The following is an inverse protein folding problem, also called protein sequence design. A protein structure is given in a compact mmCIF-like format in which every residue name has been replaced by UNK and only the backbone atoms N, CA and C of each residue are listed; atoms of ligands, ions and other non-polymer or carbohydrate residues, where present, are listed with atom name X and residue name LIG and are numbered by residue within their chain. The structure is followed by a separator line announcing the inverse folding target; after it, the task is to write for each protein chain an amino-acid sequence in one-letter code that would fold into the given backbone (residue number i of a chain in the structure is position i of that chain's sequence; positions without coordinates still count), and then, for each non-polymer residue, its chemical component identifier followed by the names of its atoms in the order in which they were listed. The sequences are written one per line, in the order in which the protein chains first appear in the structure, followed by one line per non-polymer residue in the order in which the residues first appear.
data_IF_149138414842
#
_entry.id   IF_149138414842
#
_cell.length_a   1.000
_cell.length_b   1.000
_cell.length_c   1.000
_cell.angle_alpha   90.00
_cell.angle_beta   90.00
_cell.angle_gamma   90.00
#
_symmetry.space_group_name_H-M   'P 1'
#
loop_
_entity.id
_entity.type
_entity.pdbx_description
1 polymer ?
#
# COMPACT_ATOMS: atom_id res chain seq x y z
N UNK A 1 -39.41 -31.33 35.62
CA UNK A 1 -38.78 -31.92 37.11
C UNK A 1 -37.22 -32.30 36.23
N UNK A 2 -36.32 -32.10 37.09
CA UNK A 2 -34.93 -31.65 37.09
C UNK A 2 -34.28 -30.68 35.99
N UNK A 3 -33.69 -29.60 36.94
CA UNK A 3 -32.80 -28.60 36.21
C UNK A 3 -31.69 -29.60 36.08
N UNK A 4 -30.35 -28.90 34.88
CA UNK A 4 -29.13 -29.56 35.59
C UNK A 4 -28.56 -27.93 34.91
N UNK A 5 -28.23 -26.72 35.90
CA UNK A 5 -27.67 -26.10 35.52
C UNK A 5 -26.00 -26.22 35.71
N UNK A 6 -25.02 -25.66 34.97
CA UNK A 6 -23.60 -26.03 35.53
C UNK A 6 -22.99 -24.68 34.65
N UNK A 7 -22.75 -24.34 35.42
CA UNK A 7 -22.22 -22.71 35.13
C UNK A 7 -20.45 -23.28 34.97
N UNK A 8 -19.79 -23.27 33.88
CA UNK A 8 -18.33 -23.36 33.52
C UNK A 8 -17.73 -21.85 33.65
N UNK A 9 -16.89 -21.37 34.93
CA UNK A 9 -16.11 -20.72 35.71
C UNK A 9 -14.72 -20.73 34.89
N UNK A 10 -14.44 -19.49 34.17
CA UNK A 10 -13.23 -19.25 33.48
C UNK A 10 -12.36 -19.13 34.42
N UNK A 11 -12.21 -19.05 35.48
CA UNK A 11 -11.71 -18.47 36.62
C UNK A 11 -10.14 -19.78 37.41
N UNK A 12 -10.82 -20.52 37.51
CA UNK A 12 -10.43 -21.88 38.04
C UNK A 12 -9.22 -22.84 37.01
N UNK A 13 -9.27 -22.22 35.65
CA UNK A 13 -8.21 -22.90 34.46
C UNK A 13 -6.63 -22.94 35.00
N UNK A 14 -6.28 -20.99 35.10
CA UNK A 14 -5.33 -20.76 35.35
C UNK A 14 -4.61 -20.97 36.80
N UNK A 15 -4.96 -21.94 37.37
CA UNK A 15 -4.13 -21.94 38.88
C UNK A 15 -3.53 -23.39 39.08
N UNK A 16 -3.64 -23.95 37.89
CA UNK A 16 -3.23 -25.88 38.21
C UNK A 16 -1.72 -26.09 37.45
N UNK A 17 -1.42 -24.85 37.01
CA UNK A 17 -0.14 -24.97 35.68
C UNK A 17 1.05 -24.28 36.25
N UNK A 18 1.16 -24.41 37.56
CA UNK A 18 2.56 -23.85 38.34
C UNK A 18 3.48 -24.87 39.35
N UNK A 19 3.69 -26.18 38.79
CA UNK A 19 5.00 -26.82 39.88
C UNK A 19 4.88 -27.69 39.02
N UNK A 20 6.65 -27.92 38.48
CA UNK A 20 7.26 -28.63 38.17
C UNK A 20 8.53 -28.19 37.59
N UNK A 21 9.48 -27.49 37.77
CA UNK A 21 10.49 -27.12 36.95
C UNK A 21 11.68 -27.83 37.73
N UNK A 22 11.90 -28.97 36.76
CA UNK A 22 12.70 -30.31 36.72
C UNK A 22 13.95 -29.59 36.22
N UNK A 23 15.33 -28.99 36.98
CA UNK A 23 16.59 -28.94 36.58
C UNK A 23 17.34 -29.85 35.56
N UNK A 24 17.77 -29.86 34.99
CA UNK A 24 18.48 -30.95 34.08
C UNK A 24 19.71 -30.30 33.45
N UNK A 25 21.16 -30.08 34.47
CA UNK A 25 22.25 -29.71 33.82
C UNK A 25 22.81 -30.44 33.37
N UNK A 26 23.50 -30.38 31.81
CA UNK A 26 24.11 -31.29 30.66
C UNK A 26 25.50 -30.47 30.95
N UNK A 27 26.77 -30.83 31.20
CA UNK A 27 28.38 -30.76 31.14
C UNK A 27 28.36 -31.67 29.86
N UNK A 28 28.92 -30.67 28.85
CA UNK A 28 29.23 -31.46 27.77
C UNK A 28 30.39 -30.27 27.56
N UNK A 29 31.20 -31.27 27.39
CA UNK A 29 33.07 -30.90 27.21
C UNK A 29 33.09 -30.00 26.41
N UNK A 30 34.47 -29.18 26.88
CA UNK A 30 35.05 -28.68 26.22
C UNK A 30 36.05 -29.12 25.66
N UNK A 31 36.59 -29.48 24.44
CA UNK A 31 37.79 -29.46 23.73
C UNK A 31 38.80 -28.22 23.82
N UNK A 32 39.81 -27.98 24.26
CA UNK A 32 40.94 -27.32 23.76
C UNK A 32 41.49 -27.40 22.53
N UNK A 33 41.52 -26.39 21.65
CA UNK A 33 42.85 -26.28 20.76
C UNK A 33 43.73 -26.25 21.24
N UNK A 34 45.24 -26.85 20.49
CA UNK A 34 46.70 -27.04 21.18
C UNK A 34 47.10 -25.44 21.04
N UNK A 35 48.02 -24.72 21.55
CA UNK A 35 49.05 -23.33 21.59
C UNK A 35 50.15 -23.87 20.48
N UNK A 36 50.53 -22.88 19.69
CA UNK A 36 51.60 -22.94 18.36
C UNK A 36 52.17 -21.68 18.51
N UNK A 37 53.03 -21.04 18.54
CA UNK A 37 53.93 -20.08 18.77
C UNK A 37 53.62 -18.79 17.74
N UNK A 38 53.68 -17.67 18.00
CA UNK A 38 54.80 -16.65 17.60
C UNK A 38 54.67 -15.92 16.30
N UNK A 39 54.96 -14.76 16.20
CA UNK A 39 55.05 -13.67 15.61
C UNK A 39 53.89 -12.34 14.83
N UNK A 40 53.90 -11.56 15.57
CA UNK A 40 53.90 -10.16 14.60
C UNK A 40 52.93 -9.49 14.40
N UNK A 41 52.58 -8.33 14.86
CA UNK A 41 52.25 -7.06 14.59
C UNK A 41 51.37 -6.92 12.73
N UNK A 42 50.37 -6.55 13.30
CA UNK A 42 49.78 -5.19 12.86
C UNK A 42 48.38 -5.03 12.09
N UNK A 43 47.95 -4.54 13.13
CA UNK A 43 46.92 -4.00 12.86
C UNK A 43 45.85 -3.87 11.37
N UNK A 44 44.93 -4.07 11.04
CA UNK A 44 43.97 -3.06 10.41
C UNK A 44 42.38 -4.00 10.49
N UNK A 45 41.96 -3.30 11.11
CA UNK A 45 40.61 -2.96 11.87
C UNK A 45 40.04 -2.39 10.82
N UNK A 46 39.81 -3.14 9.04
CA UNK A 46 38.75 -2.44 8.19
C UNK A 46 37.18 -2.60 8.73
N UNK A 47 36.91 -1.75 9.67
CA UNK A 47 35.61 -1.28 10.18
C UNK A 47 35.43 -1.22 8.70
N UNK A 48 34.16 -2.00 7.80
CA UNK A 48 33.14 -1.81 7.32
C UNK A 48 31.88 -1.03 7.94
N UNK A 49 32.54 0.46 7.80
CA UNK A 49 31.23 1.72 7.96
C UNK A 49 30.63 1.68 6.84
N UNK A 50 28.93 1.41 7.40
CA UNK A 50 27.74 1.18 6.61
C UNK A 50 27.88 2.61 5.49
N UNK A 51 27.52 2.21 4.09
CA UNK A 51 26.93 3.18 3.23
C UNK A 51 26.41 4.17 3.77
N UNK A 52 25.42 4.02 5.13
CA UNK A 52 24.82 5.17 5.98
C UNK A 52 25.28 6.08 6.30
N UNK A 53 26.97 5.61 7.28
CA UNK A 53 27.53 6.30 7.83
C UNK A 53 28.42 7.70 6.70
N UNK A 54 28.59 7.30 5.71
CA UNK A 54 29.11 8.18 4.59
C UNK A 54 28.32 9.44 4.01
N UNK A 55 27.13 8.68 4.28
CA UNK A 55 26.10 10.15 3.61
C UNK A 55 25.71 10.77 4.68
N UNK A 56 25.71 10.63 5.92
CA UNK A 56 25.49 11.07 7.06
C UNK A 56 26.76 12.73 7.29
N UNK A 57 27.43 12.75 6.49
CA UNK A 57 28.55 14.18 6.52
C UNK A 57 28.43 14.81 5.44
N UNK A 58 27.17 14.71 5.06
CA UNK A 58 26.52 16.20 4.06
C UNK A 58 25.97 17.04 5.00
N UNK A 59 26.64 18.10 5.59
CA UNK A 59 25.94 19.17 6.25
C UNK A 59 24.79 19.49 5.63
N UNK A 60 23.56 19.42 6.60
CA UNK A 60 22.17 20.38 6.32
C UNK A 60 22.31 21.41 6.39
N UNK A 61 21.97 22.89 5.81
CA UNK A 61 22.22 24.16 6.05
C UNK A 61 21.65 24.31 7.55
N UNK A 62 22.05 25.18 8.33
CA UNK A 62 21.09 25.59 9.26
C UNK A 62 19.57 26.00 9.59
N UNK A 63 19.65 26.62 8.44
CA UNK A 63 18.29 26.77 7.56
C UNK A 63 17.15 25.64 7.78
N UNK A 64 17.88 24.63 7.17
CA UNK A 64 17.26 23.35 6.49
C UNK A 64 17.26 22.02 7.95
N UNK A 65 17.66 22.88 8.97
CA UNK A 65 17.94 21.80 10.04
C UNK A 65 16.44 21.02 10.58
N UNK A 66 16.42 19.81 10.37
CA UNK A 66 15.29 19.18 11.05
C UNK A 66 14.81 19.57 12.16
N UNK A 67 13.67 19.71 13.45
CA UNK A 67 13.06 19.86 14.37
C UNK A 67 13.49 18.86 15.43
N UNK A 68 13.43 17.56 14.27
CA UNK A 68 13.21 16.43 14.84
C UNK A 68 13.78 15.71 13.95
N UNK A 69 14.96 14.12 14.46
CA UNK A 69 15.54 13.20 13.07
C UNK A 69 14.70 12.22 13.60
N UNK A 70 13.68 12.11 14.11
CA UNK A 70 13.11 10.97 14.65
C UNK A 70 11.64 10.73 13.83
N UNK A 71 11.10 9.78 13.28
CA UNK A 71 9.93 9.63 12.34
C UNK A 71 9.45 7.96 12.85
N UNK A 72 8.65 7.98 13.07
CA UNK A 72 7.82 6.61 12.91
C UNK A 72 6.44 6.18 12.04
N UNK A 73 7.40 5.28 10.66
CA UNK A 73 6.55 5.58 9.51
C UNK A 73 6.00 3.92 9.82
N UNK A 74 4.47 3.91 9.42
CA UNK A 74 3.68 2.84 9.47
C UNK A 74 3.88 2.29 7.34
N UNK A 75 3.91 0.50 7.36
CA UNK A 75 4.05 0.00 6.27
C UNK A 75 3.34 -0.80 5.68
N UNK A 76 2.86 -1.62 4.54
CA UNK A 76 2.20 -2.55 4.29
C UNK A 76 3.14 -3.73 3.33
N UNK A 77 3.43 -4.60 3.57
CA UNK A 77 4.32 -5.05 2.49
C UNK A 77 3.93 -5.45 1.10
N UNK A 78 3.91 -4.83 0.12
CA UNK A 78 3.31 -4.93 -1.33
C UNK A 78 4.35 -3.11 -1.65
N UNK A 79 4.37 -3.47 -3.14
CA UNK A 79 5.37 -2.64 -3.75
C UNK A 79 5.38 -0.50 -3.75
N UNK A 80 3.99 -0.53 -3.24
CA UNK A 80 4.04 0.44 -3.05
C UNK A 80 4.97 1.69 -1.77
N UNK A 81 4.93 0.20 -0.97
CA UNK A 81 5.87 0.66 0.61
C UNK A 81 7.56 1.30 -0.14
N UNK A 82 7.98 1.41 -1.22
CA UNK A 82 9.07 0.97 -2.07
C UNK A 82 9.89 2.18 -1.70
N UNK A 83 8.85 3.52 -2.08
CA UNK A 83 10.00 4.37 -1.72
C UNK A 83 10.41 4.67 -0.44
N UNK A 84 9.19 4.27 0.27
CA UNK A 84 9.70 4.52 2.05
C UNK A 84 11.25 3.56 2.42
N UNK A 85 11.22 2.18 2.07
CA UNK A 85 12.75 1.23 2.21
C UNK A 85 13.13 1.82 1.40
N UNK A 86 13.39 2.29 0.61
CA UNK A 86 14.95 2.31 -0.36
C UNK A 86 15.06 3.69 0.17
N UNK A 87 14.37 4.97 0.46
CA UNK A 87 14.89 5.81 1.48
C UNK A 87 15.54 5.68 2.72
N UNK A 88 15.58 4.58 3.37
CA UNK A 88 16.06 4.22 4.51
C UNK A 88 17.06 3.36 3.85
N UNK A 89 16.49 2.60 3.29
CA UNK A 89 18.13 1.76 2.94
C UNK A 89 19.39 2.20 2.27
N UNK A 90 19.46 3.34 1.49
CA UNK A 90 20.09 4.15 0.62
C UNK A 90 20.47 5.23 1.47
N UNK A 91 20.05 5.12 2.64
CA UNK A 91 20.14 6.35 3.51
C UNK A 91 19.75 8.14 3.15
N UNK A 92 18.99 7.75 2.22
CA UNK A 92 17.96 9.04 1.89
C UNK A 92 17.74 10.16 2.33
N UNK A 93 16.91 9.46 3.85
CA UNK A 93 16.52 9.94 4.80
C UNK A 93 17.46 10.96 5.88
N UNK A 94 18.78 9.90 5.86
CA UNK A 94 19.64 10.44 6.67
C UNK A 94 20.47 11.52 6.14
N UNK A 95 20.83 11.46 4.62
CA UNK A 95 20.70 12.55 4.07
C UNK A 95 20.35 14.30 4.17
N UNK A 96 19.17 14.19 4.82
CA UNK A 96 18.55 15.40 4.74
C UNK A 96 18.48 15.74 6.09
N UNK A 97 19.03 14.90 7.12
CA UNK A 97 19.20 15.20 8.52
C UNK A 97 17.93 14.12 9.62
N UNK A 98 17.11 13.07 8.46
CA UNK A 98 16.23 12.52 9.31
C UNK A 98 17.23 11.14 9.45
N UNK A 99 18.29 11.18 10.58
CA UNK A 99 18.87 9.57 10.56
C UNK A 99 17.71 8.40 11.50
N UNK A 100 16.93 8.99 12.24
CA UNK A 100 16.34 7.69 13.01
C UNK A 100 15.14 7.29 12.41
N UNK A 101 14.53 7.23 11.27
CA UNK A 101 13.53 6.96 10.47
C UNK A 101 13.60 5.87 10.88
N UNK A 102 12.19 5.16 11.73
CA UNK A 102 11.66 3.94 11.81
C UNK A 102 10.57 3.34 10.90
N UNK A 103 10.97 2.12 10.29
CA UNK A 103 9.88 1.88 9.50
C UNK A 103 8.86 0.76 9.94
N UNK A 104 8.04 0.49 10.52
CA UNK A 104 6.80 0.12 11.31
C UNK A 104 5.98 -0.73 10.15
N UNK A 105 6.24 -2.34 9.88
CA UNK A 105 5.59 -3.34 9.57
C UNK A 105 4.33 -3.06 9.91
N UNK A 106 3.33 -3.19 8.89
CA UNK A 106 1.99 -3.17 9.48
C UNK A 106 1.37 -5.05 9.25
N UNK A 107 0.48 -5.38 10.15
CA UNK A 107 -0.19 -6.82 9.50
C UNK A 107 -1.57 -6.27 8.56
N UNK A 108 -1.52 -5.32 8.79
CA UNK A 108 -2.95 -5.38 8.18
C UNK A 108 -3.20 -3.55 8.04
N UNK A 109 -4.06 -3.05 7.42
CA UNK A 109 -4.69 -1.39 7.19
C UNK A 109 -5.39 -1.52 8.58
N UNK A 110 -6.40 -1.88 8.81
CA UNK A 110 -6.73 -1.99 10.53
C UNK A 110 -5.83 -2.03 11.05
N UNK A 111 -4.71 -2.30 11.16
CA UNK A 111 -3.11 -2.37 11.77
C UNK A 111 -2.46 -0.85 12.01
N UNK A 112 -2.58 -0.97 11.14
CA UNK A 112 -1.89 0.83 10.46
C UNK A 112 -3.06 1.99 10.91
N UNK A 113 -3.90 1.80 10.87
CA UNK A 113 -5.17 2.97 11.15
C UNK A 113 -5.45 3.24 12.40
N UNK A 114 -5.33 1.38 13.39
CA UNK A 114 -5.07 1.75 14.54
C UNK A 114 -4.20 2.64 15.12
N UNK A 115 -2.67 1.90 14.31
CA UNK A 115 -1.25 3.00 15.64
C UNK A 115 -1.78 4.58 14.93
N UNK A 116 -2.21 4.82 13.76
CA UNK A 116 -2.30 6.54 13.65
C UNK A 116 -2.66 6.71 14.45
N UNK A 117 -4.02 5.80 14.95
CA UNK A 117 -5.08 6.75 16.15
C UNK A 117 -3.96 6.73 17.53
N UNK A 118 -3.50 5.55 17.77
CA UNK A 118 -2.69 5.66 18.62
C UNK A 118 -1.41 6.72 18.82
N UNK A 119 -0.53 6.75 17.19
CA UNK A 119 0.61 7.49 17.55
C UNK A 119 1.59 7.32 17.55
N UNK A 120 3.05 7.78 17.77
CA UNK A 120 3.82 6.85 18.02
C UNK A 120 4.29 7.43 18.94
N UNK A 121 3.76 8.49 20.05
CA UNK A 121 3.98 8.54 21.22
C UNK A 121 3.41 7.73 22.27
N UNK A 122 2.01 7.15 21.84
CA UNK A 122 1.65 5.90 22.07
C UNK A 122 2.11 4.68 21.97
N UNK A 123 3.53 4.36 21.16
CA UNK A 123 3.86 3.13 20.76
C UNK A 123 3.11 2.72 19.41
N UNK A 124 2.47 4.31 18.81
CA UNK A 124 2.06 3.88 17.66
C UNK A 124 2.89 4.67 16.48
N UNK A 125 2.47 4.92 15.01
CA UNK A 125 2.95 5.48 14.12
C UNK A 125 2.45 7.32 13.67
N UNK A 126 3.52 8.04 13.56
CA UNK A 126 3.07 9.51 12.86
C UNK A 126 2.87 9.30 11.62
N UNK A 127 2.74 8.42 11.29
CA UNK A 127 2.58 8.63 9.65
C UNK A 127 2.80 7.23 8.63
N UNK A 128 2.73 6.75 7.84
CA UNK A 128 3.49 6.31 6.37
C UNK A 128 2.52 5.95 5.42
N UNK A 129 2.89 5.20 4.60
CA UNK A 129 2.25 4.56 3.37
C UNK A 129 0.61 4.50 3.99
N UNK A 130 0.16 4.88 2.41
CA UNK A 130 -2.31 4.95 2.89
C UNK A 130 -2.53 4.72 1.65
N UNK A 131 -3.34 3.24 2.00
CA UNK A 131 -4.16 3.66 0.14
C UNK A 131 -5.20 4.89 0.34
N UNK A 132 -5.94 5.44 -0.21
CA UNK A 132 -6.88 6.30 -0.53
C UNK A 132 -8.45 6.12 -0.68
N UNK A 133 -9.27 6.44 -0.06
CA UNK A 133 -8.45 8.10 0.39
C UNK A 133 -9.01 7.84 2.16
N UNK A 134 -8.44 6.67 2.41
CA UNK A 134 -7.96 6.21 3.90
C UNK A 134 -7.52 7.72 4.73
N UNK A 135 -6.39 8.67 4.58
CA UNK A 135 -6.39 10.28 5.20
C UNK A 135 -7.47 10.52 5.43
N UNK A 136 -8.07 11.07 4.65
CA UNK A 136 -9.56 12.10 3.94
C UNK A 136 -10.65 10.96 5.45
N UNK A 137 -11.10 9.46 5.18
CA UNK A 137 -11.69 9.44 5.98
C UNK A 137 -11.29 8.88 7.76
N UNK A 138 -9.80 8.96 8.06
CA UNK A 138 -9.30 9.18 9.69
C UNK A 138 -9.69 10.75 9.58
N UNK A 139 -9.72 11.79 9.33
CA UNK A 139 -9.32 12.79 9.49
C UNK A 139 -11.50 13.42 9.38
N UNK A 140 -12.22 12.36 8.85
CA UNK A 140 -13.21 12.76 9.15
C UNK A 140 -13.93 11.82 10.24
N UNK A 141 -13.14 10.87 11.06
CA UNK A 141 -13.38 10.14 11.87
C UNK A 141 -14.57 8.92 11.75
N UNK A 142 -14.42 9.04 9.72
CA UNK A 142 -14.93 7.56 9.64
C UNK A 142 -14.57 6.24 9.28
N UNK A 143 -13.85 5.77 9.65
CA UNK A 143 -13.16 4.95 10.01
C UNK A 143 -12.51 4.40 10.97
N UNK A 144 -11.93 5.59 11.81
CA UNK A 144 -11.43 5.27 13.05
C UNK A 144 -12.59 4.66 14.11
N UNK A 145 -11.58 4.37 15.21
CA UNK A 145 -12.39 3.87 16.97
C UNK A 145 -13.17 4.80 17.36
N UNK A 146 -14.94 4.78 17.74
CA UNK A 146 -15.43 5.58 18.30
C UNK A 146 -15.67 6.56 17.26
N UNK A 147 -15.55 6.55 16.10
CA UNK A 147 -15.38 8.33 15.55
C UNK A 147 -14.37 9.43 15.79
N UNK A 148 -13.40 9.23 15.90
CA UNK A 148 -12.33 9.97 16.00
C UNK A 148 -12.25 10.99 15.33
N UNK A 149 -11.50 12.25 14.92
CA UNK A 149 -11.77 12.68 13.88
C UNK A 149 -9.71 13.11 14.40
N UNK A 150 -9.17 12.63 13.19
CA UNK A 150 -7.47 12.44 13.58
C UNK A 150 -7.33 13.45 11.90
N UNK A 151 -6.53 14.70 12.35
CA UNK A 151 -6.09 15.09 11.56
C UNK A 151 -4.83 14.66 10.29
N UNK A 152 -4.95 14.92 9.48
CA UNK A 152 -3.97 13.89 8.32
C UNK A 152 -3.37 14.56 7.25
N UNK A 153 -2.68 14.67 7.20
CA UNK A 153 -2.14 15.70 6.08
C UNK A 153 -1.26 15.01 4.96
N UNK A 154 -1.72 14.45 3.95
CA UNK A 154 -1.24 14.00 2.65
C UNK A 154 -0.30 14.46 1.76
N UNK A 155 0.64 13.92 1.78
CA UNK A 155 2.24 14.73 1.62
C UNK A 155 2.51 14.57 0.13
N UNK A 156 2.65 13.24 -0.68
CA UNK A 156 3.37 12.58 -1.55
C UNK A 156 2.31 11.56 -2.07
N UNK A 157 2.22 11.50 -3.29
CA UNK A 157 1.75 9.69 -3.83
C UNK A 157 3.16 9.52 -4.06
N UNK A 158 2.79 7.71 -3.21
CA UNK A 158 3.70 6.96 -3.63
C UNK A 158 4.56 6.45 -5.28
N UNK A 159 2.88 6.41 -5.80
CA UNK A 159 3.39 5.02 -6.73
C UNK A 159 1.82 4.94 -7.63
N UNK A 160 2.65 5.29 -8.87
CA UNK A 160 0.69 4.26 -10.24
C UNK A 160 1.24 3.20 -10.25
N UNK A 161 -0.24 2.76 -10.37
CA UNK A 161 0.02 1.14 -10.89
C UNK A 161 0.26 0.16 -9.83
N UNK A 162 0.74 -1.02 -10.17
CA UNK A 162 1.42 -2.09 -8.55
C UNK A 162 0.70 -2.69 -8.39
N UNK A 163 -0.75 -3.18 -9.01
CA UNK A 163 -1.83 -3.64 -8.38
C UNK A 163 -2.27 -4.49 -9.36
N UNK A 164 -3.15 -5.18 -8.72
CA UNK A 164 -3.70 -6.56 -9.86
C UNK A 164 -4.92 -7.43 -9.12
N UNK A 165 -5.97 -8.26 -9.89
CA UNK A 165 -7.22 -8.96 -9.64
C UNK A 165 -6.61 -10.55 -9.81
N UNK A 166 -6.26 -10.79 -9.01
CA UNK A 166 -6.13 -12.29 -9.02
C UNK A 166 -7.11 -13.63 -8.77
N UNK A 167 -7.62 -14.42 -9.73
CA UNK A 167 -8.89 -15.77 -9.86
C UNK A 167 -8.34 -16.48 -9.42
N UNK A 168 -8.97 -17.61 -8.47
CA UNK A 168 -8.86 -18.97 -8.24
C UNK A 168 -8.61 -20.11 -9.69
N UNK A 169 -7.84 -21.08 -9.57
CA UNK A 169 -7.54 -21.81 -10.84
C UNK A 169 -8.77 -22.43 -11.29
N UNK A 170 -9.67 -23.15 -10.39
CA UNK A 170 -10.99 -23.54 -10.45
C UNK A 170 -11.90 -22.65 -11.05
N UNK A 171 -11.65 -21.27 -11.58
CA UNK A 171 -12.04 -20.83 -13.09
C UNK A 171 -11.36 -20.65 -14.37
N UNK A 172 -10.34 -21.15 -13.94
CA UNK A 172 -9.57 -21.62 -15.52
C UNK A 172 -10.97 -21.79 -16.22
N UNK A 173 -10.36 -21.12 -17.58
CA UNK A 173 -10.94 -21.76 -18.67
C UNK A 173 -12.28 -21.03 -18.98
N UNK A 174 -12.59 -20.13 -18.04
CA UNK A 174 -14.18 -19.43 -18.07
C UNK A 174 -14.20 -17.77 -18.69
N UNK A 175 -12.36 -17.50 -19.47
CA UNK A 175 -11.94 -16.37 -19.71
C UNK A 175 -12.25 -14.74 -19.18
N UNK A 176 -12.28 -15.10 -18.03
CA UNK A 176 -12.40 -14.54 -17.05
C UNK A 176 -10.74 -13.49 -16.95
N UNK A 177 -11.61 -11.90 -17.92
CA UNK A 177 -10.36 -11.10 -17.95
C UNK A 177 -10.63 -9.51 -17.52
N UNK A 178 -9.78 -8.85 -17.72
CA UNK A 178 -10.48 -7.30 -17.61
C UNK A 178 -12.10 -7.00 -17.92
N UNK A 179 -12.29 -7.52 -19.20
CA UNK A 179 -13.57 -7.34 -19.74
C UNK A 179 -14.38 -8.44 -19.45
N UNK A 180 -15.40 -8.40 -18.46
CA UNK A 180 -15.94 -9.21 -17.45
C UNK A 180 -17.63 -9.70 -19.05
N UNK A 181 -17.41 -8.27 -19.63
CA UNK A 181 -18.82 -8.13 -20.57
C UNK A 181 -18.86 -9.12 -21.86
N UNK A 182 -17.60 -9.53 -22.19
CA UNK A 182 -17.11 -10.70 -23.01
C UNK A 182 -16.78 -11.67 -23.51
N UNK A 183 -15.44 -11.70 -21.91
CA UNK A 183 -15.68 -13.17 -22.00
C UNK A 183 -15.73 -13.88 -20.51
N UNK A 184 -16.49 -12.96 -19.84
CA UNK A 184 -17.16 -13.06 -18.28
C UNK A 184 -18.19 -13.69 -17.95
N UNK A 185 -18.91 -14.04 -19.38
CA UNK A 185 -20.41 -14.21 -19.35
C UNK A 185 -20.21 -15.34 -18.71
N UNK A 186 -19.84 -16.74 -18.33
CA UNK A 186 -20.01 -17.63 -17.83
C UNK A 186 -19.53 -17.78 -16.50
N UNK A 187 -19.11 -16.64 -15.92
CA UNK A 187 -19.10 -16.06 -14.86
C UNK A 187 -20.23 -15.46 -14.32
N UNK A 188 -20.72 -14.32 -14.70
CA UNK A 188 -22.04 -13.89 -14.89
C UNK A 188 -22.85 -14.70 -14.42
N UNK A 189 -23.46 -15.55 -15.42
CA UNK A 189 -24.23 -16.22 -15.24
C UNK A 189 -24.31 -17.49 -14.40
N UNK A 190 -22.91 -17.87 -14.01
CA UNK A 190 -22.76 -19.20 -13.15
C UNK A 190 -22.65 -18.43 -11.80
N UNK A 191 -22.66 -17.01 -11.01
CA UNK A 191 -22.78 -16.40 -10.43
C UNK A 191 -24.81 -16.47 -9.95
N UNK A 192 -25.80 -15.94 -10.98
CA UNK A 192 -27.18 -16.00 -11.40
C UNK A 192 -27.59 -17.34 -10.58
N UNK A 193 -27.01 -18.42 -10.98
CA UNK A 193 -27.85 -19.89 -10.54
C UNK A 193 -26.89 -20.57 -9.55
N UNK A 194 -25.58 -20.06 -9.46
CA UNK A 194 -25.16 -20.84 -8.24
C UNK A 194 -25.39 -20.57 -6.54
N UNK A 195 -25.49 -21.69 -6.04
CA UNK A 195 -26.11 -21.66 -4.54
C UNK A 195 -25.09 -21.39 -3.80
N UNK A 196 -23.53 -21.20 -4.02
CA UNK A 196 -22.49 -20.81 -3.20
C UNK A 196 -22.06 -19.17 -3.98
N UNK A 197 -22.45 -18.37 -3.24
CA UNK A 197 -21.58 -17.11 -3.59
C UNK A 197 -20.35 -17.05 -4.21
N UNK A 198 -19.93 -16.58 -5.26
CA UNK A 198 -18.84 -16.12 -5.55
C UNK A 198 -17.71 -14.68 -4.64
N UNK A 199 -16.70 -15.09 -3.70
CA UNK A 199 -16.33 -14.86 -3.10
C UNK A 199 -15.25 -13.81 -3.00
N UNK A 200 -15.08 -12.77 -3.41
CA UNK A 200 -13.89 -12.00 -3.91
C UNK A 200 -13.14 -11.24 -2.14
N UNK A 201 -12.08 -11.27 -2.48
CA UNK A 201 -11.05 -10.10 -1.61
C UNK A 201 -10.89 -8.69 -2.29
N UNK A 202 -10.73 -8.01 -0.81
CA UNK A 202 -10.22 -6.47 -1.10
C UNK A 202 -9.34 -6.46 0.48
N UNK A 203 -8.09 -5.38 0.57
CA UNK A 203 -7.27 -5.39 1.69
C UNK A 203 -7.96 -4.29 2.52
N UNK A 204 -8.87 -3.78 2.58
CA UNK A 204 -9.72 -2.51 3.50
C UNK A 204 -10.62 -2.31 2.84
N UNK A 205 -12.11 -1.66 3.70
CA UNK A 205 -13.06 -1.20 2.84
C UNK A 205 -13.19 0.25 2.65
N UNK A 206 -13.70 0.50 1.40
CA UNK A 206 -14.08 2.25 0.99
C UNK A 206 -12.91 2.77 0.51
N UNK A 207 -11.27 1.76 0.25
CA UNK A 207 -10.48 2.23 -0.32
C UNK A 207 -9.75 1.71 -1.75
N UNK A 208 -9.05 2.67 -1.85
CA UNK A 208 -8.67 1.89 -3.42
C UNK A 208 -8.52 0.18 -4.18
N UNK A 209 -8.13 -0.47 -2.98
CA UNK A 209 -8.23 -2.04 -3.31
C UNK A 209 -9.98 -2.51 -3.21
N UNK A 210 -10.70 -1.83 -2.63
CA UNK A 210 -12.10 -2.52 -2.68
C UNK A 210 -13.00 -1.62 -3.92
N UNK A 211 -11.91 -0.53 -4.29
CA UNK A 211 -12.82 0.46 -5.01
C UNK A 211 -12.84 -0.48 -6.58
N UNK A 212 -11.02 -0.89 -6.94
CA UNK A 212 -11.01 -1.39 -8.02
C UNK A 212 -11.70 -2.91 -8.49
N UNK A 213 -11.91 -3.96 -7.47
CA UNK A 213 -12.48 -4.65 -7.48
C UNK A 213 -14.06 -4.43 -8.30
N UNK A 214 -14.60 -3.53 -7.08
CA UNK A 214 -15.78 -3.05 -7.21
C UNK A 214 -16.26 -2.19 -8.69
N UNK A 215 -15.08 -1.84 -9.32
CA UNK A 215 -15.36 -1.01 -10.10
C UNK A 215 -15.08 -2.00 -11.49
N UNK A 216 -14.22 -3.51 -11.59
CA UNK A 216 -13.98 -4.21 -12.20
C UNK A 216 -15.66 -4.87 -12.44
N UNK A 217 -15.80 -5.69 -11.10
CA UNK A 217 -17.63 -6.09 -11.05
C UNK A 217 -18.24 -5.57 -11.78
N UNK A 218 -18.75 -4.33 -11.95
CA UNK A 218 -19.44 -3.55 -12.23
C UNK A 218 -19.43 -3.27 -13.41
N UNK A 219 -18.32 -2.63 -13.85
CA UNK A 219 -18.11 -2.68 -15.24
C UNK A 219 -18.58 -3.78 -16.41
N UNK A 220 -18.18 -5.29 -15.70
CA UNK A 220 -19.02 -6.62 -16.13
C UNK A 220 -20.18 -6.88 -16.13
N UNK A 221 -20.64 -5.82 -15.46
CA UNK A 221 -22.42 -5.96 -15.09
C UNK A 221 -22.76 -6.91 -14.21
N UNK A 222 -21.85 -6.84 -12.91
CA UNK A 222 -22.05 -7.58 -11.86
C UNK A 222 -22.07 -6.75 -10.49
N UNK A 223 -23.23 -6.65 -9.64
CA UNK A 223 -23.30 -6.09 -8.36
C UNK A 223 -22.59 -6.31 -7.40
N UNK A 224 -21.66 -5.36 -7.37
CA UNK A 224 -20.47 -6.33 -6.22
C UNK A 224 -20.89 -6.22 -4.85
N UNK A 225 -22.59 -5.87 -4.28
CA UNK A 225 -23.25 -6.18 -3.49
C UNK A 225 -24.34 -7.01 -2.65
N UNK A 226 -24.86 -7.54 -4.24
CA UNK A 226 -25.72 -8.14 -4.47
C UNK A 226 -25.48 -9.73 -4.88
N UNK A 227 -24.55 -9.39 -5.93
CA UNK A 227 -24.17 -10.48 -6.63
C UNK A 227 -22.70 -11.34 -6.47
N UNK A 228 -22.30 -10.76 -5.87
CA UNK A 228 -20.99 -11.51 -5.14
C UNK A 228 -20.91 -11.25 -3.86
N UNK A 229 -20.23 -11.81 -2.69
CA UNK A 229 -19.82 -12.20 -1.60
C UNK A 229 -18.04 -11.31 -1.34
N UNK A 230 -18.28 -10.18 -0.83
CA UNK A 230 -17.36 -8.76 -0.80
C UNK A 230 -16.66 -8.98 0.80
N UNK A 231 -15.46 -9.72 0.99
CA UNK A 231 -14.74 -9.51 2.38
C UNK A 231 -13.34 -8.87 2.28
N UNK A 232 -12.90 -8.55 3.36
CA UNK A 232 -11.66 -8.09 3.94
C UNK A 232 -10.63 -8.94 4.28
N UNK A 233 -9.77 -9.34 3.72
CA UNK A 233 -8.44 -9.93 3.79
C UNK A 233 -6.84 -9.32 3.48
N UNK A 234 -6.05 -9.20 4.52
CA UNK A 234 -4.83 -8.64 4.82
C UNK A 234 -4.37 -9.18 3.54
N UNK A 235 -3.40 -8.27 2.96
CA UNK A 235 -2.51 -8.56 1.66
C UNK A 235 -1.54 -9.52 2.04
N UNK A 236 -1.13 -9.76 3.12
CA UNK A 236 0.20 -10.52 2.89
C UNK A 236 -0.67 -12.28 3.54
N UNK A 237 -1.92 -12.34 3.41
CA UNK A 237 -2.91 -13.56 4.17
C UNK A 237 -3.57 -14.07 2.74
N UNK A 238 -3.75 -13.21 1.63
CA UNK A 238 -4.42 -13.30 0.43
C UNK A 238 -3.89 -15.05 -0.08
N UNK A 239 -3.13 -14.89 -0.43
CA UNK A 239 -2.29 -16.64 -1.30
C UNK A 239 -2.59 -17.70 -0.27
N UNK A 240 -2.31 -17.72 1.08
CA UNK A 240 -3.45 -18.77 1.80
C UNK A 240 -4.80 -19.06 2.12
N UNK A 241 -5.33 -17.61 1.84
CA UNK A 241 -7.25 -17.71 1.95
C UNK A 241 -7.26 -18.68 0.13
N UNK A 242 -6.46 -18.08 -0.52
CA UNK A 242 -7.04 -18.49 -1.75
C UNK A 242 -6.76 -20.09 -1.83
N UNK A 243 -5.67 -20.55 -1.40
CA UNK A 243 -5.03 -21.96 -1.28
C UNK A 243 -6.22 -23.13 -0.69
N UNK A 244 -6.40 -22.36 0.29
CA UNK A 244 -7.64 -22.85 1.53
C UNK A 244 -9.10 -22.85 0.11
N UNK A 245 -9.47 -22.23 -0.49
CA UNK A 245 -10.82 -21.79 -1.24
C UNK A 245 -11.27 -21.11 -0.37
N UNK A 246 -11.23 -20.62 0.33
CA UNK A 246 -11.73 -19.50 1.46
C UNK A 246 -12.12 -18.32 0.28
N UNK A 247 -11.71 -18.04 -0.69
CA UNK A 247 -12.15 -16.90 -1.96
C UNK A 247 -11.92 -17.11 -3.34
N UNK A 248 -12.69 -16.45 -4.43
CA UNK A 248 -12.66 -16.27 -5.35
C UNK A 248 -11.95 -16.05 -6.39
N UNK A 249 -11.49 -14.64 -6.05
CA UNK A 249 -10.74 -13.64 -5.89
C UNK A 249 -10.14 -12.41 -5.27
N UNK A 250 -9.15 -11.53 -5.47
CA UNK A 250 -9.39 -10.68 -4.63
C UNK A 250 -8.25 -9.66 -5.36
N UNK A 251 -8.54 -8.14 -4.79
CA UNK A 251 -7.83 -7.13 -5.46
C UNK A 251 -6.43 -7.00 -4.13
N UNK A 252 -4.97 -7.01 -4.17
CA UNK A 252 -4.13 -6.37 -3.88
C UNK A 252 -3.13 -5.71 -4.69
N UNK A 253 -2.01 -4.98 -4.08
CA UNK A 253 -1.21 -4.42 -4.47
C UNK A 253 -0.08 -5.86 -4.98
N UNK A 254 0.88 -5.59 -5.74
CA UNK A 254 2.18 -6.47 -6.05
C UNK A 254 2.87 -6.37 -5.28
N UNK A 255 3.72 -8.00 -4.53
CA UNK A 255 3.66 -9.34 -5.69
C UNK A 255 2.50 -9.89 -5.02
N UNK A 256 1.55 -9.67 -4.03
CA UNK A 256 0.64 -10.75 -3.74
C UNK A 256 -0.40 -11.20 -4.82
N UNK A 257 -0.78 -10.75 -5.92
CA UNK A 257 -1.40 -11.22 -7.48
C UNK A 257 -0.51 -12.14 -8.00
N UNK A 258 0.96 -11.38 -8.14
CA UNK A 258 1.83 -12.65 -9.22
C UNK A 258 2.09 -13.89 -8.37
N UNK A 259 2.17 -13.96 -6.99
CA UNK A 259 2.56 -14.85 -6.29
C UNK A 259 1.75 -15.62 -6.49
N UNK A 260 0.36 -15.82 -6.51
CA UNK A 260 -0.73 -16.58 -7.10
C UNK A 260 -0.45 -17.28 -8.25
N UNK A 261 -0.01 -16.91 -8.89
CA UNK A 261 0.29 -17.34 -10.44
C UNK A 261 1.48 -17.98 -10.38
N UNK A 262 2.46 -17.80 -9.59
CA UNK A 262 3.95 -18.45 -9.86
C UNK A 262 3.70 -19.74 -8.24
N UNK A 263 2.43 -19.82 -7.56
CA UNK A 263 2.34 -21.24 -6.75
C UNK A 263 1.23 -21.56 -7.73
N UNK A 264 1.02 -21.14 -8.72
CA UNK A 264 0.22 -21.99 -9.30
C UNK A 264 -1.26 -22.64 -9.24
N UNK A 265 -1.98 -21.30 -8.73
CA UNK A 265 -3.36 -21.58 -7.33
C UNK A 265 -4.38 -20.93 -8.06
N UNK A 266 -4.02 -19.95 -9.06
CA UNK A 266 -4.79 -18.64 -9.57
C UNK A 266 -3.94 -18.51 -10.93
N UNK A 267 -4.84 -17.54 -11.67
CA UNK A 267 -4.54 -16.19 -12.79
C UNK A 267 -4.50 -15.02 -12.39
N UNK A 268 -3.85 -14.14 -12.88
CA UNK A 268 -4.19 -12.47 -12.89
C UNK A 268 -5.49 -12.52 -13.89
N UNK A 269 -6.79 -12.15 -13.57
CA UNK A 269 -7.69 -11.38 -14.72
C UNK A 269 -7.44 -10.03 -14.93
N UNK A 270 -6.78 -9.18 -14.46
CA UNK A 270 -6.19 -7.65 -14.93
C UNK A 270 -5.13 -7.69 -13.65
N UNK A 271 -4.44 -6.48 -14.63
CA UNK A 271 -3.49 -5.38 -13.74
C UNK A 271 -4.19 -4.27 -13.62
N UNK A 272 -4.37 -3.51 -12.65
CA UNK A 272 -4.81 -2.08 -12.75
C UNK A 272 -4.48 -1.28 -13.69
N UNK A 273 -3.73 -1.58 -14.09
CA UNK A 273 -2.98 -0.48 -15.13
C UNK A 273 -3.38 -0.51 -16.56
N UNK A 274 -4.28 -1.60 -16.37
CA UNK A 274 -5.31 -1.73 -18.00
C UNK A 274 -6.74 -1.67 -17.24
N UNK A 275 -7.32 -1.65 -16.42
CA UNK A 275 -8.22 -0.81 -16.34
C UNK A 275 -8.15 0.47 -16.06
N UNK A 276 -7.10 1.24 -15.64
CA UNK A 276 -6.81 2.88 -15.72
C UNK A 276 -5.32 2.85 -15.98
N UNK A 277 -4.61 3.74 -16.54
CA UNK A 277 -3.42 3.31 -17.20
C UNK A 277 -2.95 4.66 -16.24
N UNK A 278 -1.82 4.43 -15.50
CA UNK A 278 -1.18 5.47 -14.77
C UNK A 278 -2.37 5.99 -13.85
N UNK A 279 -3.09 5.30 -13.05
CA UNK A 279 -3.86 5.58 -12.34
C UNK A 279 -3.19 5.65 -10.72
N UNK A 280 -3.67 6.76 -9.94
CA UNK A 280 -3.02 6.97 -8.44
C UNK A 280 -3.09 5.58 -7.56
N UNK A 281 -2.23 5.19 -6.85
CA UNK A 281 -2.34 4.55 -5.90
C UNK A 281 -2.30 5.03 -4.28
N UNK A 282 -1.01 4.58 -3.86
CA UNK A 282 -0.57 4.38 -2.16
C UNK A 282 -0.08 6.10 -2.01
N UNK A 283 -0.10 6.93 -0.56
CA UNK A 283 0.17 8.05 -0.53
C UNK A 283 0.78 7.83 0.86
N UNK A 284 1.98 9.00 0.87
CA UNK A 284 2.81 9.74 2.28
C UNK A 284 1.42 10.24 2.62
N UNK A 285 1.22 10.11 4.05
CA UNK A 285 0.18 11.06 5.12
C UNK A 285 0.61 10.72 6.34
N UNK A 286 0.60 11.60 6.73
CA UNK A 286 1.07 12.02 8.41
C UNK A 286 -0.10 12.61 9.08
N UNK A 287 0.34 11.93 10.36
CA UNK A 287 -0.51 13.60 11.47
C UNK A 287 -0.53 14.73 11.22
N UNK A 288 -1.28 15.26 11.47
CA UNK A 288 -1.52 16.59 10.74
C UNK A 288 -0.43 17.14 12.42
N UNK A 289 -0.91 17.06 13.56
CA UNK A 289 0.01 17.24 14.73
C UNK A 289 1.62 16.98 14.74
N UNK A 290 1.79 16.08 14.00
CA UNK A 290 3.41 16.31 13.83
C UNK A 290 3.79 17.18 12.84
N UNK A 291 3.00 17.00 11.63
CA UNK A 291 3.60 18.11 10.53
C UNK A 291 3.88 19.20 11.00
N UNK A 292 2.82 19.91 11.86
CA UNK A 292 2.71 21.27 12.53
C UNK A 292 3.53 21.59 13.22
N UNK A 293 3.97 20.54 14.26
CA UNK A 293 5.04 19.99 14.83
C UNK A 293 6.42 20.47 14.36
N UNK A 294 6.80 19.72 13.28
CA UNK A 294 8.02 19.47 12.92
C UNK A 294 7.92 19.70 11.59
N UNK A 295 7.46 21.33 10.98
CA UNK A 295 7.78 21.49 9.13
C UNK A 295 8.84 21.40 8.60
N UNK A 296 10.15 21.02 9.41
CA UNK A 296 11.33 20.98 8.26
C UNK A 296 11.74 19.40 8.32
N UNK A 297 11.46 18.57 9.43
CA UNK A 297 11.64 17.66 9.20
C UNK A 297 10.41 16.60 8.54
N UNK A 298 9.06 17.54 8.19
CA UNK A 298 8.34 16.75 6.76
C UNK A 298 8.82 17.10 6.09
N UNK A 299 9.22 18.43 5.25
CA UNK A 299 10.49 18.60 3.83
C UNK A 299 11.89 17.48 3.87
N UNK A 300 12.33 17.42 4.86
CA UNK A 300 13.21 16.36 4.78
C UNK A 300 13.00 15.39 4.36
N UNK A 301 11.99 14.29 4.76
CA UNK A 301 11.26 13.23 4.65
C UNK A 301 10.90 13.08 3.31
N UNK A 302 9.99 14.23 2.55
CA UNK A 302 9.66 14.25 1.58
C UNK A 302 10.74 14.34 0.38
N UNK A 303 11.99 15.01 0.53
CA UNK A 303 13.07 14.71 0.05
C UNK A 303 13.76 13.75 -0.59
N UNK A 304 13.28 12.96 0.98
CA UNK A 304 14.49 11.81 1.05
C UNK A 304 13.79 11.14 0.40
N UNK A 305 11.86 11.23 0.13
CA UNK A 305 11.08 9.80 -0.50
C UNK A 305 11.56 10.32 -2.25
N UNK A 306 11.32 11.74 -2.59
CA UNK A 306 11.45 12.16 -3.93
C UNK A 306 12.54 11.48 -4.05
N UNK A 307 13.78 11.14 -3.40
CA UNK A 307 15.14 10.89 -4.22
C UNK A 307 15.00 9.27 -4.55
N UNK A 308 14.37 8.50 -3.50
CA UNK A 308 14.17 7.41 -3.45
C UNK A 308 13.14 6.96 -4.77
N UNK A 309 12.37 7.51 -4.62
CA UNK A 309 11.25 7.72 -5.81
C UNK A 309 11.98 7.92 -7.54
N UNK A 310 12.71 8.57 -7.53
CA UNK A 310 14.16 8.69 -8.50
C UNK A 310 14.84 7.79 -8.96
N UNK A 311 15.45 6.97 -7.88
CA UNK A 311 16.37 6.11 -7.96
C UNK A 311 15.54 4.80 -8.73
N UNK A 312 14.16 4.57 -7.66
CA UNK A 312 13.46 3.41 -8.28
C UNK A 312 12.66 3.53 -9.88
N UNK A 313 12.46 4.71 -10.75
CA UNK A 313 12.43 4.87 -11.69
C UNK A 313 13.11 4.68 -12.73
N UNK A 314 14.52 4.84 -12.33
CA UNK A 314 15.65 3.99 -12.82
C UNK A 314 15.94 2.62 -13.59
N UNK A 315 15.35 1.50 -14.31
CA UNK A 315 15.05 0.36 -14.75
C UNK A 315 16.48 -0.45 -14.30
N UNK A 316 17.54 0.10 -14.38
CA UNK A 316 18.85 -0.48 -13.74
C UNK A 316 18.98 -0.80 -12.40
N UNK A 317 18.14 0.14 -11.81
CA UNK A 317 17.97 -0.35 -10.11
C UNK A 317 16.93 -1.56 -9.76
N UNK A 318 16.06 -1.82 -10.41
CA UNK A 318 14.62 -2.39 -10.23
C UNK A 318 15.06 -3.73 -9.59
N UNK A 319 16.20 -4.64 -10.14
CA UNK A 319 16.80 -5.18 -9.40
C UNK A 319 17.52 -5.52 -7.93
N UNK A 320 18.21 -4.69 -7.81
CA UNK A 320 18.50 -4.28 -6.48
C UNK A 320 17.42 -3.56 -5.39
N UNK A 321 16.28 -3.25 -6.07
CA UNK A 321 15.42 -2.74 -5.04
C UNK A 321 14.31 -3.94 -4.54
N UNK A 322 14.01 -5.07 -6.14
CA UNK A 322 13.22 -6.17 -5.66
C UNK A 322 13.76 -7.22 -4.94
N UNK A 323 15.81 -7.18 -4.66
CA UNK A 323 16.30 -7.64 -3.95
C UNK A 323 16.34 -7.02 -2.43
N UNK A 324 16.49 -5.81 -2.32
CA UNK A 324 16.02 -5.27 -0.73
C UNK A 324 14.53 -5.87 -0.29
N UNK A 325 13.97 -5.22 -1.11
CA UNK A 325 12.52 -5.63 -0.52
C UNK A 325 11.73 -6.66 -0.60
N UNK A 326 12.52 -8.47 -0.93
CA UNK A 326 12.63 -9.50 -1.13
C UNK A 326 12.64 -9.90 0.29
N UNK A 327 14.09 -9.14 0.97
CA UNK A 327 14.63 -9.66 1.83
C UNK A 327 13.91 -9.63 3.34
N UNK A 328 14.50 -10.78 3.90
CA UNK A 328 13.75 -11.08 5.05
C UNK A 328 12.61 -9.97 6.33
N UNK A 329 13.70 -8.83 6.19
CA UNK A 329 13.29 -7.80 6.94
C UNK A 329 12.03 -6.78 6.65
N UNK A 330 11.84 -7.01 5.46
CA UNK A 330 11.22 -6.01 4.50
C UNK A 330 9.55 -7.57 4.20
N UNK A 331 9.10 -7.86 2.89
CA UNK A 331 8.24 -8.61 2.60
C UNK A 331 8.69 -9.89 2.76
N UNK A 332 9.97 -10.56 2.69
CA UNK A 332 10.03 -11.97 3.06
C UNK A 332 9.68 -12.89 2.13
N UNK A 333 10.07 -12.82 1.30
CA UNK A 333 9.21 -13.07 -0.52
C UNK A 333 10.60 -13.79 -1.50
N UNK A 334 10.25 -14.63 -2.18
CA UNK A 334 11.41 -15.30 -3.03
C UNK A 334 11.57 -13.91 -4.15
N UNK A 335 12.77 -13.77 -4.45
CA UNK A 335 13.42 -12.37 -5.32
C UNK A 335 12.77 -11.96 -6.33
N UNK A 336 12.56 -13.29 -7.13
CA UNK A 336 11.68 -14.11 -8.74
C UNK A 336 10.69 -13.71 -8.78
N UNK A 337 9.55 -12.97 -7.41
CA UNK A 337 8.35 -12.82 -7.37
C UNK A 337 7.82 -11.23 -7.26
N UNK A 338 8.98 -10.48 -7.42
CA UNK A 338 9.23 -9.04 -7.13
C UNK A 338 9.94 -8.86 -8.60
N UNK A 339 10.67 -9.31 -9.08
CA UNK A 339 11.45 -8.56 -10.30
C UNK A 339 11.46 -8.65 -11.29
N UNK A 340 9.93 -9.69 -11.60
CA UNK A 340 9.67 -10.20 -12.98
C UNK A 340 8.60 -8.74 -13.00
N UNK A 341 7.76 -8.43 -12.09
CA UNK A 341 6.22 -6.94 -11.96
C UNK A 341 7.21 -6.05 -12.61
N UNK A 342 8.63 -5.80 -11.26
CA UNK A 342 9.50 -4.47 -11.19
C UNK A 342 9.40 -4.22 -13.03
N UNK A 343 9.93 -5.24 -13.58
CA UNK A 343 10.16 -4.62 -15.14
C UNK A 343 9.00 -4.74 -16.40
N UNK A 344 7.62 -4.58 -15.56
CA UNK A 344 6.70 -4.74 -16.47
C UNK A 344 6.23 -6.21 -17.04
N UNK A 345 6.90 -7.65 -16.70
CA UNK A 345 6.56 -8.98 -17.13
C UNK A 345 6.07 -9.61 -16.41
N UNK A 346 4.60 -9.95 -16.93
CA UNK A 346 4.04 -10.95 -16.40
C UNK A 346 3.47 -11.94 -17.10
N UNK A 347 3.66 -13.09 -16.35
CA UNK A 347 2.80 -14.47 -16.64
C UNK A 347 1.46 -14.16 -15.94
N UNK A 348 0.26 -13.69 -16.69
CA UNK A 348 -0.91 -14.14 -16.41
C UNK A 348 -1.52 -15.16 -15.50
N UNK A 349 -0.70 -16.29 -16.02
CA UNK A 349 -1.09 -17.55 -15.58
C UNK A 349 -2.19 -18.41 -16.07
N UNK A 350 -3.19 -17.79 -17.28
CA UNK A 350 -4.00 -18.19 -18.05
C UNK A 350 -3.61 -18.42 -19.86
N UNK A 351 -2.30 -18.04 -19.90
CA UNK A 351 -1.56 -18.21 -21.11
C UNK A 351 -1.30 -16.66 -22.31
N UNK A 352 -2.17 -15.51 -21.18
CA UNK A 352 -1.73 -14.24 -21.73
C UNK A 352 -0.16 -13.89 -20.68
N UNK A 353 0.52 -13.08 -21.58
CA UNK A 353 1.44 -12.43 -21.14
C UNK A 353 1.87 -10.86 -21.36
N UNK A 354 2.15 -10.48 -20.21
CA UNK A 354 2.93 -9.13 -20.61
C UNK A 354 4.24 -8.91 -20.29
N UNK A 355 4.95 -8.53 -21.23
CA UNK A 355 6.47 -7.77 -21.26
C UNK A 355 6.07 -5.99 -22.32
N UNK A 356 5.86 -5.53 -21.21
CA UNK A 356 5.59 -3.82 -21.42
C UNK A 356 5.89 -3.14 -20.38
N UNK A 357 7.38 -2.42 -20.36
CA UNK A 357 7.38 -1.45 -18.89
C UNK A 357 6.71 -0.81 -18.42
N UNK A 358 5.66 -0.12 -19.66
CA UNK A 358 4.09 0.64 -19.09
C UNK A 358 3.35 0.07 -17.93
N UNK A 359 2.99 -1.00 -18.18
CA UNK A 359 2.80 -2.05 -16.79
C UNK A 359 2.81 -1.89 -15.74
N UNK A 360 4.54 -1.36 -15.72
CA UNK A 360 5.23 -1.47 -14.23
C UNK A 360 4.53 -0.78 -13.44
N UNK A 361 4.91 -0.81 -12.11
CA UNK A 361 4.88 0.39 -11.80
C UNK A 361 5.92 1.47 -11.35
N UNK A 362 5.38 2.93 -10.85
CA UNK A 362 6.23 4.12 -11.01
C UNK A 362 6.19 5.08 -10.11
N UNK A 363 7.10 5.57 -9.76
CA UNK A 363 7.56 6.24 -8.64
C UNK A 363 7.17 8.06 -8.66
N UNK A 364 8.06 8.16 -9.46
CA UNK A 364 8.23 9.47 -9.50
C UNK A 364 7.62 10.47 -10.94
N UNK A 365 7.55 9.48 -12.02
CA UNK A 365 7.47 9.96 -13.57
C UNK A 365 6.98 8.87 -14.12
N UNK A 366 5.21 9.26 -14.82
CA UNK A 366 5.04 8.65 -16.01
C UNK A 366 4.13 9.10 -16.98
N UNK A 367 4.08 8.81 -18.32
CA UNK A 367 3.54 9.36 -19.34
C UNK A 367 2.84 10.52 -19.33
N UNK A 368 2.10 10.86 -18.07
CA UNK A 368 1.00 11.75 -17.67
C UNK A 368 2.25 12.61 -17.33
N UNK A 369 3.44 12.63 -16.27
CA UNK A 369 4.20 13.56 -16.00
C UNK A 369 4.37 13.47 -13.88
N UNK A 370 4.30 14.02 -13.75
CA UNK A 370 4.88 13.47 -12.09
C UNK A 370 3.63 12.89 -11.26
N UNK A 371 4.49 11.41 -11.37
CA UNK A 371 3.46 11.02 -10.27
C UNK A 371 3.68 10.75 -9.07
N UNK A 372 4.88 11.81 -7.71
CA UNK A 372 5.05 12.29 -6.73
C UNK A 372 4.34 13.06 -6.53
N UNK A 373 3.84 13.64 -6.64
CA UNK A 373 2.84 15.28 -6.66
C UNK A 373 1.22 14.50 -6.70
N UNK A 374 0.95 14.92 -5.09
CA UNK A 374 -0.56 14.28 -4.98
C UNK A 374 -1.49 15.58 -5.68
N UNK A 375 -2.14 14.70 -6.54
CA UNK A 375 -3.30 16.33 -7.51
C UNK A 375 -4.66 15.86 -6.56
N UNK A 376 -5.08 17.01 -6.72
CA UNK A 376 -6.37 17.12 -5.66
C UNK A 376 -7.73 15.87 -6.77
N UNK A 377 -7.27 16.28 -7.99
CA UNK A 377 -7.77 15.62 -8.99
C UNK A 377 -8.11 13.84 -8.62
N UNK A 378 -7.20 13.39 -8.48
CA UNK A 378 -7.16 11.89 -7.74
C UNK A 378 -7.62 12.02 -6.31
N UNK A 379 -8.07 12.78 -5.15
CA UNK A 379 -8.53 12.60 -4.08
C UNK A 379 -10.21 12.81 -4.37
N UNK A 380 -10.50 13.50 -5.24
CA UNK A 380 -11.86 13.56 -5.72
C UNK A 380 -12.47 12.45 -6.59
N UNK A 381 -11.52 11.87 -7.11
CA UNK A 381 -12.19 10.54 -7.76
C UNK A 381 -12.05 9.61 -6.52
N UNK A 382 -11.47 9.22 -5.82
CA UNK A 382 -11.62 8.04 -4.03
C UNK A 382 -12.95 8.88 -3.54
N UNK A 383 -12.87 10.22 -3.73
CA UNK A 383 -14.66 10.12 -2.65
C UNK A 383 -15.76 10.12 -3.65
N UNK A 384 -15.36 10.92 -4.49
CA UNK A 384 -16.63 10.12 -6.11
C UNK A 384 -16.76 8.69 -5.81
N UNK A 385 -16.42 8.05 -6.12
CA UNK A 385 -16.21 6.24 -5.83
C UNK A 385 -16.55 5.78 -4.71
N UNK A 386 -16.47 6.70 -3.61
CA UNK A 386 -16.65 6.42 -2.26
C UNK A 386 -18.48 7.23 -1.90
N UNK A 387 -18.80 7.89 -3.00
CA UNK A 387 -20.69 8.64 -3.18
C UNK A 387 -21.14 7.27 -3.87
N UNK A 388 -20.47 6.80 -4.92
CA UNK A 388 -21.27 5.84 -6.02
C UNK A 388 -21.12 4.81 -4.99
N UNK A 389 -21.24 4.03 -3.92
CA UNK A 389 -21.04 2.72 -3.29
C UNK A 389 -22.06 2.87 -1.98
N UNK A 390 -22.39 4.29 -2.26
CA UNK A 390 -22.63 5.00 -0.57
C UNK A 390 -22.17 4.62 0.64
N UNK A 391 -20.87 4.81 0.33
CA UNK A 391 -20.08 5.02 1.36
C UNK A 391 -19.84 6.74 2.43
N UNK A 392 -19.88 7.34 1.41
CA UNK A 392 -20.23 8.54 1.92
C UNK A 392 -21.32 9.53 1.12
N UNK A 393 -22.27 10.26 1.72
CA UNK A 393 -23.22 10.98 1.38
C UNK A 393 -23.11 12.06 0.28
N UNK A 394 -23.77 12.40 -0.82
CA UNK A 394 -23.35 12.80 -2.12
C UNK A 394 -22.86 14.34 -2.02
N UNK A 395 -22.96 15.15 -0.86
CA UNK A 395 -22.35 16.38 -0.97
C UNK A 395 -20.64 16.14 -0.66
N UNK A 396 -19.97 15.12 -0.83
CA UNK A 396 -19.21 14.68 -0.48
C UNK A 396 -18.45 14.96 -2.12
N UNK A 397 -18.86 15.17 -3.06
CA UNK A 397 -18.47 15.54 -4.70
C UNK A 397 -19.01 16.86 -4.81
N UNK A 398 -19.33 17.68 -4.16
CA UNK A 398 -19.38 18.99 -4.04
C UNK A 398 -18.10 20.30 -2.73
N UNK A 399 -19.24 21.23 -2.19
CA UNK A 399 -18.13 21.81 -1.64
C UNK A 399 -17.79 21.31 0.12
N UNK A 400 -18.22 19.96 0.36
CA UNK A 400 -17.87 19.07 1.72
C UNK A 400 -16.36 18.75 1.07
N UNK A 401 -16.44 17.94 -0.22
CA UNK A 401 -15.19 17.45 -0.42
C UNK A 401 -14.55 17.95 -0.71
N UNK A 402 -14.46 19.44 -1.41
CA UNK A 402 -13.52 20.23 -2.05
C UNK A 402 -12.45 20.82 -0.57
N UNK A 403 -13.58 21.11 0.62
CA UNK A 403 -12.96 21.52 1.91
C UNK A 403 -12.44 20.53 2.64
N UNK A 404 -12.70 19.09 2.36
CA UNK A 404 -11.95 17.94 2.67
C UNK A 404 -10.81 17.63 2.13
N UNK A 405 -10.71 18.08 1.11
CA UNK A 405 -9.49 17.29 -0.63
C UNK A 405 -8.57 19.01 0.43
N UNK A 406 -8.92 20.28 0.72
CA UNK A 406 -8.12 21.31 0.89
C UNK A 406 -7.41 21.25 2.81
N UNK A 407 -8.39 20.77 3.10
CA UNK A 407 -7.88 20.45 4.63
C UNK A 407 -6.60 19.01 4.34
N UNK A 408 -6.47 18.12 4.03
CA UNK A 408 -6.11 17.04 3.89
C UNK A 408 -4.27 17.00 2.98
N UNK A 409 -4.89 17.58 1.74
CA UNK A 409 -3.74 17.72 0.67
C UNK A 409 -3.32 18.51 0.81
N UNK A 410 -2.05 18.16 1.19
CA UNK A 410 -0.40 19.62 1.48
C UNK A 410 0.10 19.62 0.01
N UNK A 411 0.01 19.52 -0.91
CA UNK A 411 0.73 19.93 -2.03
C UNK A 411 1.46 20.72 -2.26
N UNK A 412 1.42 22.37 -1.91
CA UNK A 412 2.28 23.16 -1.23
C UNK A 412 3.09 22.84 -0.71
N UNK A 413 3.22 21.77 0.77
CA UNK A 413 4.31 21.57 1.29
C UNK A 413 5.27 20.56 0.24
N UNK A 414 4.74 19.88 -0.56
CA UNK A 414 5.35 19.05 -1.47
C UNK A 414 6.24 19.89 -2.87
N UNK A 415 5.56 21.10 -3.25
CA UNK A 415 6.07 21.77 -4.25
C UNK A 415 7.36 22.70 -3.43
N UNK A 416 7.41 22.91 -1.87
CA UNK A 416 8.19 23.30 -1.00
C UNK A 416 9.55 22.54 -0.96
N UNK A 417 9.79 21.32 -0.78
CA UNK A 417 10.34 20.56 -0.80
C UNK A 417 10.85 19.95 -2.07
N UNK A 418 10.26 19.69 -3.17
CA UNK A 418 10.88 19.84 -4.38
C UNK A 418 11.77 20.60 -5.23
N UNK A 419 11.39 21.91 -4.66
CA UNK A 419 12.25 23.16 -4.71
C UNK A 419 13.29 23.54 -3.94
N UNK A 420 13.43 22.53 -2.92
CA UNK A 420 14.50 22.26 -1.92
C UNK A 420 15.47 21.22 -2.71
N UNK A 421 14.92 20.20 -2.86
CA UNK A 421 15.36 19.55 -3.51
C UNK A 421 16.41 19.56 -4.85
N UNK A 422 16.22 21.14 -5.67
CA UNK A 422 16.09 21.65 -6.94
C UNK A 422 15.20 20.63 -7.81
N UNK A 423 14.06 19.91 -7.57
CA UNK A 423 13.57 19.77 -8.84
C UNK A 423 13.16 20.66 -9.80
N UNK A 424 13.40 20.41 -11.49
CA UNK A 424 13.30 21.38 -12.41
C UNK A 424 11.86 21.98 -12.22
N UNK A 425 11.76 23.35 -12.62
CA UNK A 425 10.56 23.98 -12.65
C UNK A 425 9.57 23.44 -13.42
N UNK A 426 10.37 22.98 -14.69
CA UNK A 426 9.17 22.30 -15.05
C UNK A 426 8.73 20.40 -14.90
N UNK A 427 8.99 20.23 -13.99
CA UNK A 427 8.55 18.86 -13.36
C UNK A 427 7.72 19.20 -11.95
N UNK A 428 7.78 20.56 -12.06
CA UNK A 428 6.58 20.73 -10.71
C UNK A 428 5.40 21.14 -11.40
N UNK A 429 4.39 20.69 -10.87
CA UNK A 429 3.00 20.63 -11.45
C UNK A 429 2.48 22.09 -10.95
N UNK A 430 1.85 22.61 -11.89
CA UNK A 430 1.22 24.54 -11.96
C UNK A 430 -0.08 24.25 -11.57
N UNK A 431 -0.75 22.65 -11.79
CA UNK A 431 -2.28 22.67 -11.82
C UNK A 431 -2.63 21.23 -10.68
N UNK A 432 -3.60 21.75 -9.91
CA UNK A 432 -4.22 20.80 -8.95
C UNK A 432 -4.89 19.40 -9.60
N UNK A 433 -4.94 19.32 -10.80
CA UNK A 433 -5.58 18.92 -11.48
C UNK A 433 -4.94 18.04 -12.95
N UNK A 434 -5.13 16.81 -13.01
CA UNK A 434 -4.36 15.55 -13.76
C UNK A 434 -5.31 15.69 -14.62
N UNK A 435 -6.56 16.57 -14.96
CA UNK A 435 -7.37 16.57 -16.07
C UNK A 435 -8.32 15.26 -15.99
N UNK A 436 -8.60 15.22 -16.79
CA UNK A 436 -10.02 14.21 -17.60
C UNK A 436 -9.02 12.59 -17.82
N UNK A 437 -9.71 12.01 -17.22
CA UNK A 437 -8.81 10.07 -16.77
C UNK A 437 -9.79 9.39 -17.51
N UNK A 438 -9.78 8.55 -18.31
CA UNK A 438 -10.03 7.63 -18.96
C UNK A 438 -9.99 5.91 -18.58
N UNK A 439 -11.52 5.03 -18.74
CA UNK A 439 -11.11 4.05 -18.50
C UNK A 439 -11.21 3.10 -19.64
N UNK A 440 -11.09 1.67 -19.11
CA UNK A 440 -10.66 0.74 -20.42
C UNK A 440 -12.26 0.99 -20.85
N UNK A 441 -13.31 0.69 -19.95
CA UNK A 441 -15.01 0.87 -20.79
C UNK A 441 -15.16 1.71 -21.53
N UNK A 442 -14.43 2.81 -21.88
CA UNK A 442 -14.25 4.34 -22.27
C UNK A 442 -15.32 5.17 -21.45
N UNK A 443 -15.58 4.98 -20.26
CA UNK A 443 -15.58 5.99 -19.12
C UNK A 443 -14.56 7.22 -18.80
N UNK A 444 -15.07 8.27 -18.45
CA UNK A 444 -14.82 9.27 -18.32
C UNK A 444 -14.85 9.97 -17.11
N UNK A 445 -13.57 9.85 -15.98
CA UNK A 445 -13.92 10.70 -15.43
C UNK A 445 -13.36 12.29 -15.41
N UNK A 446 -14.12 13.19 -14.86
CA UNK A 446 -13.55 14.44 -15.53
C UNK A 446 -13.96 15.56 -13.80
N UNK A 447 -12.50 16.12 -13.63
CA UNK A 447 -13.04 16.48 -11.90
C UNK A 447 -13.78 17.58 -11.59
N UNK A 448 -14.03 18.44 -13.40
CA UNK A 448 -14.95 19.70 -13.04
C UNK A 448 -16.43 19.04 -12.89
N UNK A 449 -16.78 17.69 -13.11
CA UNK A 449 -18.02 17.30 -13.45
C UNK A 449 -18.01 15.88 -13.02
N UNK A 450 -18.10 15.84 -11.65
CA UNK A 450 -17.73 14.35 -10.63
C UNK A 450 -19.37 13.52 -11.23
N UNK A 451 -20.26 14.47 -10.85
CA UNK A 451 -21.75 14.18 -10.96
C UNK A 451 -21.71 13.19 -13.10
N UNK A 452 -21.46 14.02 -13.35
CA UNK A 452 -21.62 13.18 -14.63
C UNK A 452 -21.25 11.84 -15.54
N UNK A 453 -19.36 11.73 -14.21
CA UNK A 453 -19.27 10.54 -14.48
C UNK A 453 -20.15 9.45 -13.34
N UNK A 454 -20.69 10.01 -12.13
CA UNK A 454 -21.55 9.10 -11.66
C UNK A 454 -22.75 8.65 -12.04
N UNK A 455 -23.16 9.98 -13.23
CA UNK A 455 -24.48 9.43 -14.23
C UNK A 455 -24.33 8.47 -14.78
N UNK A 456 -23.41 8.44 -15.68
CA UNK A 456 -22.99 7.56 -16.70
C UNK A 456 -22.16 6.03 -16.33
N UNK A 457 -22.25 6.27 -15.09
CA UNK A 457 -22.37 4.62 -14.78
C UNK A 457 -23.34 3.78 -14.18
N UNK A 458 -23.47 2.76 -14.97
CA UNK A 458 -24.76 1.80 -14.60
C UNK A 458 -25.43 0.96 -13.36
N UNK A 459 -23.89 0.62 -12.43
CA UNK A 459 -24.08 0.10 -11.06
C UNK A 459 -23.66 1.18 -10.48
N UNK A 460 -24.44 1.77 -9.35
CA UNK A 460 -24.42 2.65 -8.65
C UNK A 460 -25.22 2.87 -7.52
N UNK A 461 -24.74 2.79 -5.82
CA UNK A 461 -25.91 3.05 -4.83
C UNK A 461 -26.78 4.17 -4.56
N UNK A 462 -25.81 5.56 -5.44
CA UNK A 462 -26.51 7.08 -5.31
C UNK A 462 -27.30 7.16 -6.58
N UNK A 463 -28.56 7.68 -5.85
CA UNK A 463 -29.63 8.65 -7.34
C UNK A 463 -29.20 10.22 -7.72
N UNK A 464 -29.54 10.05 -8.95
CA UNK A 464 -29.51 11.60 -9.39
C UNK A 464 -30.77 11.81 -9.82
#
# INVERSE_FOLDING_TARGET
MAEFSNPFNRRKFLLTAGASAGVVLLKGCLGNPPEGVGGGSSQAQSGTQSTAQMVANSSVSPEQKPETTKANLGYIPIVEAAPLIIAKEKGFFAKYGMTDVNLAKQASWGSMRDNTEIGASGGGVDGGQYQMPMPHLITEGLITKGNVKIPMYLLAQLNTQGNGIAVASKHAGKQIALDLSKGGKGLVDGLKSSKTPFTAAFTFAKVNQDLWIRYWLAAGGIDPDLDVKLIPVPAAQTVANMKTGSMDAFSTGDPWPYRIVKDKIGFLAMLTAEMWKDHPEEYLAMRGDWVDKNPKATKALLKGIMEAQQWLDNFANRKEAAAILSGRNYFNLPFEILAEPYEGKYDMGDGRVIDDKSMAVYYWKDSKGSVSYPYKSHDLWFLTENVRWGFLPKEYIGAKGKELIDKVNKENIWKEAAKELGVPAADIPTSTSRGVETFFDGIKFDPEKPEEYLKSLKIKKVSF
#
